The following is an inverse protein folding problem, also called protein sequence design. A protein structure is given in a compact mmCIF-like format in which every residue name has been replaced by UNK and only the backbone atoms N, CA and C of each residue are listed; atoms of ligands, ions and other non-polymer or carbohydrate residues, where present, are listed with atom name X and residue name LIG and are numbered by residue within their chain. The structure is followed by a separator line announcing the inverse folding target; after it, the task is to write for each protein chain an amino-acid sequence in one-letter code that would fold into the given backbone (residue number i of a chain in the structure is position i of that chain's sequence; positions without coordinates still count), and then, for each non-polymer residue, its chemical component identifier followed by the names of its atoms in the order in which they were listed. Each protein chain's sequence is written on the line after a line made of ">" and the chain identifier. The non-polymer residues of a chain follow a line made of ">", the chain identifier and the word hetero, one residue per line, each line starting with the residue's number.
data_IF_505260315644
#
_entry.id   IF_505260315644
#
_cell.length_a   1.000
_cell.length_b   1.000
_cell.length_c   1.000
_cell.angle_alpha   90.00
_cell.angle_beta   90.00
_cell.angle_gamma   90.00
#
_symmetry.space_group_name_H-M   'P 1'
#
loop_
_entity.id
_entity.type
_entity.pdbx_description
1 polymer ?
#
# COMPACT_ATOMS: atom_id res chain seq x y z
N UNK A 1 13.69 -8.04 -1.87
CA UNK A 1 12.39 -7.76 -2.25
C UNK A 1 13.13 -8.12 -3.59
N UNK A 2 12.10 -9.79 -4.40
CA UNK A 2 12.42 -10.24 -5.40
C UNK A 2 12.39 -9.10 -6.94
N UNK A 3 12.95 -8.70 -7.75
CA UNK A 3 12.47 -7.80 -9.16
C UNK A 3 11.59 -8.47 -9.51
N UNK A 4 11.11 -9.53 -9.48
CA UNK A 4 9.52 -10.28 -9.75
C UNK A 4 8.35 -9.56 -9.08
N UNK A 5 8.72 -9.50 -7.79
CA UNK A 5 7.66 -8.03 -6.91
C UNK A 5 7.49 -6.91 -7.17
N UNK A 6 8.55 -6.53 -8.08
CA UNK A 6 8.77 -5.03 -8.10
C UNK A 6 7.75 -4.90 -9.41
N UNK A 7 8.14 -5.77 -11.16
CA UNK A 7 7.51 -5.84 -11.84
C UNK A 7 6.46 -6.39 -11.83
N UNK A 8 6.09 -7.15 -10.79
CA UNK A 8 4.34 -6.95 -10.38
C UNK A 8 3.60 -5.80 -10.02
N UNK A 9 4.02 -5.30 -8.79
CA UNK A 9 3.54 -3.99 -8.43
C UNK A 9 3.63 -2.81 -9.57
N UNK A 10 4.38 -2.88 -10.78
CA UNK A 10 4.24 -2.10 -11.74
C UNK A 10 3.34 -2.23 -12.51
N UNK A 11 3.32 -3.81 -13.20
CA UNK A 11 2.17 -3.99 -13.76
C UNK A 11 0.67 -4.01 -13.48
N UNK A 12 0.50 -4.09 -12.16
CA UNK A 12 -0.85 -3.94 -11.01
C UNK A 12 -1.05 -2.49 -11.16
N UNK A 13 -0.02 -1.47 -10.60
CA UNK A 13 -0.18 -0.75 -10.77
C UNK A 13 -0.86 0.41 -12.22
N UNK A 14 -0.35 -0.13 -13.45
CA UNK A 14 -0.41 -0.26 -14.69
C UNK A 14 -1.93 -0.39 -14.37
N UNK A 15 -2.59 -1.15 -14.15
CA UNK A 15 -3.61 -2.12 -14.94
C UNK A 15 -4.87 -1.30 -13.72
N UNK A 16 -4.71 -0.79 -12.55
CA UNK A 16 -5.30 -0.23 -11.88
C UNK A 16 -5.63 1.46 -12.51
N UNK A 17 -4.85 1.92 -13.64
CA UNK A 17 -4.75 2.94 -13.74
C UNK A 17 -5.41 3.07 -15.46
N UNK A 18 -5.72 2.10 -16.14
CA UNK A 18 -6.41 1.93 -17.01
C UNK A 18 -7.95 2.11 -16.87
N UNK A 19 -8.44 2.21 -15.91
CA UNK A 19 -10.35 1.84 -15.53
C UNK A 19 -10.61 0.69 -16.16
N UNK A 20 -10.42 -0.13 -16.39
CA UNK A 20 -10.80 -1.32 -17.29
C UNK A 20 -11.06 -2.55 -16.43
N UNK A 21 -11.05 -2.32 -15.32
CA UNK A 21 -10.95 -3.54 -14.54
C UNK A 21 -11.84 -3.41 -13.47
N UNK A 22 -13.64 -3.71 -13.32
CA UNK A 22 -14.27 -3.67 -12.27
C UNK A 22 -13.68 -4.71 -11.05
N UNK A 23 -12.93 -4.37 -10.07
CA UNK A 23 -11.93 -5.56 -9.53
C UNK A 23 -12.86 -6.61 -8.37
N UNK A 24 -12.43 -8.39 -8.88
CA UNK A 24 -12.74 -9.28 -8.79
C UNK A 24 -14.03 -9.18 -7.69
N UNK A 25 -14.94 -9.87 -7.22
CA UNK A 25 -15.93 -9.69 -5.88
C UNK A 25 -14.76 -10.62 -5.25
N UNK A 26 -15.65 -10.30 -3.59
CA UNK A 26 -14.62 -10.85 -2.76
C UNK A 26 -14.81 -12.78 -2.93
N UNK A 27 -13.84 -12.99 -2.10
CA UNK A 27 -13.82 -14.58 -1.71
C UNK A 27 -14.93 -14.90 -1.24
N UNK A 28 -15.76 -16.12 -1.23
CA UNK A 28 -16.57 -16.68 -0.22
C UNK A 28 -15.61 -17.36 0.69
N UNK A 29 -16.25 -16.52 2.40
CA UNK A 29 -15.40 -17.56 3.51
C UNK A 29 -14.94 -18.70 3.59
N UNK A 30 -15.87 -19.85 2.74
CA UNK A 30 -14.80 -21.46 2.48
C UNK A 30 -13.66 -21.33 1.56
N UNK A 31 -13.86 -20.17 0.36
CA UNK A 31 -12.85 -20.27 -0.42
C UNK A 31 -11.83 -19.40 -0.20
N UNK A 32 -12.02 -18.73 0.60
CA UNK A 32 -10.60 -17.85 1.72
C UNK A 32 -10.07 -18.91 1.94
N UNK A 33 -10.70 -19.64 3.45
CA UNK A 33 -9.79 -20.35 3.67
C UNK A 33 -9.33 -21.66 3.35
N UNK A 34 -9.83 -21.94 2.35
CA UNK A 34 -8.98 -22.97 1.42
C UNK A 34 -7.85 -22.30 0.73
N UNK A 35 -8.15 -20.92 0.14
CA UNK A 35 -6.56 -20.53 -0.50
C UNK A 35 -5.54 -19.81 0.95
N UNK A 36 -6.02 -19.94 2.10
CA UNK A 36 -4.95 -19.28 3.08
C UNK A 36 -4.33 -20.88 3.28
N UNK A 37 -5.10 -21.86 3.79
CA UNK A 37 -4.58 -23.18 3.61
C UNK A 37 -3.15 -23.19 2.49
N UNK A 38 -4.03 -23.46 1.42
CA UNK A 38 -2.32 -23.58 0.21
C UNK A 38 -1.51 -22.64 0.26
N UNK A 39 -1.83 -21.43 0.93
CA UNK A 39 -1.12 -20.20 1.03
C UNK A 39 0.14 -20.73 1.96
N UNK A 40 -0.45 -21.18 3.16
CA UNK A 40 0.47 -21.67 4.53
C UNK A 40 1.71 -23.49 3.82
N UNK A 41 1.05 -23.67 2.87
CA UNK A 41 1.86 -24.96 2.40
C UNK A 41 2.50 -24.77 1.17
N UNK A 42 2.65 -23.19 0.55
CA UNK A 42 3.86 -22.49 -0.39
C UNK A 42 2.80 -22.55 -1.69
N UNK A 43 1.69 -22.24 -1.88
CA UNK A 43 0.96 -22.20 -2.75
C UNK A 43 0.74 -20.75 -3.51
N UNK A 44 1.95 -20.13 -4.53
CA UNK A 44 2.04 -18.97 -5.16
C UNK A 44 0.87 -18.47 -5.52
N UNK A 45 -0.04 -19.29 -6.09
CA UNK A 45 -1.20 -18.87 -6.90
C UNK A 45 -2.61 -18.58 -6.19
N UNK A 46 -2.29 -19.39 -4.97
CA UNK A 46 -3.23 -19.04 -3.80
C UNK A 46 -3.14 -17.12 -3.56
N UNK A 47 -1.55 -17.67 -2.97
CA UNK A 47 -1.70 -16.22 -2.43
C UNK A 47 -2.11 -15.09 -3.21
N UNK A 48 -1.68 -15.62 -4.57
CA UNK A 48 -1.88 -14.29 -5.72
C UNK A 48 -3.43 -14.06 -5.50
N UNK A 49 -4.28 -15.09 -5.49
CA UNK A 49 -5.91 -14.54 -5.23
C UNK A 49 -6.35 -14.20 -4.41
N UNK A 50 -5.91 -14.65 -3.26
CA UNK A 50 -5.81 -13.46 -1.45
C UNK A 50 -5.33 -12.25 -2.33
N UNK A 51 -4.65 -11.63 -3.34
CA UNK A 51 -4.20 -10.39 -3.22
C UNK A 51 -5.01 -9.95 -4.05
N UNK A 52 -5.13 -10.40 -5.02
CA UNK A 52 -6.46 -9.78 -6.09
C UNK A 52 -7.58 -9.11 -5.49
N UNK A 53 -7.98 -10.30 -5.06
CA UNK A 53 -9.38 -10.46 -4.28
C UNK A 53 -9.76 -9.65 -3.30
N UNK A 54 -8.71 -9.27 -2.76
CA UNK A 54 -8.61 -8.00 -1.50
C UNK A 54 -8.32 -6.85 -2.17
N UNK A 55 -8.21 -6.35 -2.94
CA UNK A 55 -7.36 -4.84 -3.84
C UNK A 55 -8.68 -3.87 -3.72
N UNK A 56 -9.69 -4.19 -3.85
CA UNK A 56 -11.06 -3.50 -3.68
C UNK A 56 -11.14 -3.16 -2.31
N UNK A 57 -10.48 -3.80 -1.26
CA UNK A 57 -10.26 -2.78 0.43
C UNK A 57 -9.38 -2.20 0.45
N UNK A 58 -8.09 -2.33 -0.48
CA UNK A 58 -7.44 -1.35 -0.56
C UNK A 58 -7.33 0.05 -1.22
N UNK A 59 -8.06 -0.14 -2.21
CA UNK A 59 -8.98 1.46 -3.11
C UNK A 59 -10.20 2.10 -1.86
N UNK A 60 -10.83 1.09 -0.79
CA UNK A 60 -11.74 1.41 0.04
C UNK A 60 -11.06 2.30 1.25
N UNK A 61 -10.09 1.68 1.64
CA UNK A 61 -8.83 2.59 2.40
C UNK A 61 -8.55 3.52 2.12
N UNK A 62 -7.63 3.49 0.69
CA UNK A 62 -7.14 4.50 0.35
C UNK A 62 -7.95 6.30 0.08
N UNK A 63 -9.36 5.92 -0.08
CA UNK A 63 -9.84 6.81 -0.80
C UNK A 63 -10.07 7.79 0.73
N UNK A 64 -10.25 7.12 2.21
CA UNK A 64 -10.33 7.89 3.27
C UNK A 64 -9.18 8.89 3.40
N UNK A 65 -7.76 8.44 2.84
CA UNK A 65 -6.49 9.15 3.08
C UNK A 65 -6.25 10.00 1.29
N UNK A 66 -7.03 9.99 0.87
CA UNK A 66 -6.43 10.67 -0.22
C UNK A 66 -6.98 11.96 -0.26
N UNK A 67 -6.09 13.00 -0.47
CA UNK A 67 -6.38 14.30 -0.46
C UNK A 67 -6.66 14.66 -2.70
N UNK A 68 -7.22 15.64 -2.77
CA UNK A 68 -6.88 16.08 -4.63
C UNK A 68 -5.50 15.88 -5.05
N UNK A 69 -5.18 14.56 -5.67
CA UNK A 69 -3.56 14.46 -6.21
C UNK A 69 -3.09 13.65 -5.77
N UNK A 70 -3.08 12.86 -4.75
CA UNK A 70 -2.35 12.11 -3.63
C UNK A 70 -2.48 10.38 -4.33
N UNK A 71 -3.62 10.11 -4.92
CA UNK A 71 -4.42 8.81 -4.41
C UNK A 71 -3.53 7.72 -5.33
N UNK A 72 -2.83 7.93 -6.20
CA UNK A 72 -2.64 6.97 -6.93
C UNK A 72 -1.34 6.92 -6.50
N UNK A 73 -0.54 7.48 -5.29
CA UNK A 73 0.69 6.63 -4.47
C UNK A 73 -0.08 6.07 -3.45
N UNK A 74 -1.17 6.63 -3.21
CA UNK A 74 -1.42 6.06 -1.65
C UNK A 74 -2.18 4.86 -2.01
N UNK A 75 -2.87 4.38 -2.95
CA UNK A 75 -2.98 3.44 -3.27
C UNK A 75 -1.98 2.25 -4.02
N UNK A 76 -0.78 2.91 -4.75
CA UNK A 76 0.37 1.87 -4.51
C UNK A 76 1.07 1.52 -3.49
N UNK A 77 0.84 2.02 -2.24
CA UNK A 77 1.59 1.76 -0.93
C UNK A 77 0.44 0.97 0.17
N UNK A 78 -0.69 1.27 -0.46
CA UNK A 78 -1.61 0.42 0.27
C UNK A 78 -1.55 -1.02 -0.28
N UNK A 79 -1.17 -1.09 -1.66
CA UNK A 79 -1.19 -2.53 -2.34
C UNK A 79 -0.21 -3.14 -1.40
N UNK A 80 1.46 -2.14 -1.78
CA UNK A 80 2.53 -2.81 -0.58
C UNK A 80 2.38 -3.56 0.83
N UNK A 81 1.28 -2.85 1.33
CA UNK A 81 0.73 -3.05 3.01
C UNK A 81 0.04 -4.57 3.17
N UNK A 82 -1.04 -4.23 2.18
CA UNK A 82 -1.79 -5.59 1.12
C UNK A 82 -0.69 -6.62 1.22
N UNK A 83 -0.14 -7.12 0.29
CA UNK A 83 1.01 -7.83 -0.14
C UNK A 83 1.45 -8.31 1.69
N UNK A 84 2.81 -7.75 2.26
CA UNK A 84 2.80 -7.66 3.25
C UNK A 84 2.03 -8.21 4.68
N UNK A 85 0.49 -7.57 4.57
CA UNK A 85 -0.50 -8.40 5.10
C UNK A 85 -0.77 -9.92 4.82
N UNK A 86 -0.76 -10.05 3.62
CA UNK A 86 -0.88 -11.84 3.59
C UNK A 86 0.07 -12.65 3.74
N UNK A 87 1.76 -12.29 3.30
CA UNK A 87 2.79 -12.87 3.62
C UNK A 87 3.12 -13.06 4.96
N UNK A 88 2.60 -12.43 5.94
CA UNK A 88 2.47 -12.30 7.55
C UNK A 88 1.77 -12.95 7.99
N UNK A 89 0.58 -13.16 7.28
CA UNK A 89 -0.92 -13.08 8.01
C UNK A 89 -0.53 -14.99 8.85
N UNK A 90 -1.19 -15.21 9.79
CA UNK A 90 -1.07 -16.36 10.64
C UNK A 90 -2.67 -16.21 11.28
N UNK A 91 -3.31 -17.66 10.55
CA UNK A 91 -4.96 -17.75 10.99
C UNK A 91 -4.73 -18.51 12.28
N UNK A 92 -4.00 -18.65 13.05
CA UNK A 92 -4.35 -19.08 14.76
C UNK A 92 -4.53 -17.77 15.33
N UNK A 93 -4.00 -16.63 14.99
CA UNK A 93 -4.46 -15.68 16.06
C UNK A 93 -5.85 -15.29 15.82
N UNK A 94 -6.69 -15.96 15.45
CA UNK A 94 -7.92 -15.60 15.50
C UNK A 94 -8.88 -14.33 14.68
N UNK A 95 -8.28 -13.86 14.00
CA UNK A 95 -8.07 -12.53 13.39
C UNK A 95 -8.81 -12.97 12.03
N UNK A 96 -9.80 -12.31 11.66
CA UNK A 96 -10.48 -12.48 10.63
C UNK A 96 -9.01 -11.69 8.94
N UNK A 97 -8.93 -12.40 8.01
CA UNK A 97 -8.04 -11.91 6.96
C UNK A 97 -8.06 -10.06 6.36
N UNK A 98 -9.01 -9.94 6.43
CA UNK A 98 -9.85 -8.64 6.13
C UNK A 98 -9.32 -7.13 7.13
N UNK A 99 -9.57 -7.58 8.56
CA UNK A 99 -9.07 -6.78 9.66
C UNK A 99 -7.74 -6.79 9.75
N UNK A 100 -6.94 -7.65 9.27
CA UNK A 100 -5.54 -7.77 9.45
C UNK A 100 -5.15 -6.92 8.19
N UNK A 101 -5.49 -7.53 7.20
CA UNK A 101 -5.16 -6.56 6.09
C UNK A 101 -5.34 -5.04 6.35
N UNK A 102 -6.79 -4.57 6.18
CA UNK A 102 -7.20 -3.40 6.84
C UNK A 102 -5.86 -2.59 7.63
N UNK A 103 -5.09 -3.50 8.70
CA UNK A 103 -4.46 -2.24 9.72
C UNK A 103 -3.11 -2.50 8.84
N UNK A 104 -2.50 -3.41 8.04
CA UNK A 104 -1.14 -3.19 7.53
C UNK A 104 -1.14 -2.09 6.35
N UNK A 105 -2.43 -1.92 5.82
CA UNK A 105 -2.55 -1.22 4.83
C UNK A 105 -2.84 0.30 5.48
N UNK A 106 -3.35 0.07 6.58
CA UNK A 106 -3.59 1.78 7.21
C UNK A 106 -2.55 2.31 7.50
N UNK A 107 -1.39 0.91 8.15
CA UNK A 107 -0.29 1.45 8.69
C UNK A 107 0.61 1.65 7.41
N UNK A 108 0.76 1.27 6.67
CA UNK A 108 1.49 1.62 5.53
C UNK A 108 1.47 2.61 5.02
N UNK A 109 0.19 3.23 4.73
CA UNK A 109 -0.50 4.63 4.14
C UNK A 109 0.32 5.46 5.63
N UNK A 110 -0.16 5.52 6.91
CA UNK A 110 0.17 6.33 7.85
C UNK A 110 2.39 6.64 7.59
N UNK A 111 3.03 5.53 7.93
CA UNK A 111 4.30 5.82 7.23
C UNK A 111 4.79 6.60 6.39
N UNK A 112 3.96 6.69 4.88
CA UNK A 112 4.46 7.09 4.11
C UNK A 112 3.57 8.70 4.44
N UNK A 113 2.58 9.16 4.97
CA UNK A 113 2.20 10.21 5.38
C UNK A 113 3.18 11.07 6.60
N UNK A 114 3.85 10.50 7.64
CA UNK A 114 4.84 10.38 8.42
C UNK A 114 5.89 11.00 7.57
N UNK A 115 6.43 10.55 6.71
CA UNK A 115 7.76 10.53 5.93
C UNK A 115 7.71 12.18 4.98
N UNK A 116 6.35 12.19 4.38
CA UNK A 116 6.11 13.42 3.70
C UNK A 116 5.99 14.59 4.48
N UNK A 117 5.59 13.96 5.89
CA UNK A 117 5.49 16.04 6.78
C UNK A 117 6.80 15.70 6.97
N UNK A 118 8.02 15.06 7.12
CA UNK A 118 9.34 15.21 8.32
C UNK A 118 9.91 15.69 7.19
N UNK A 119 9.88 15.73 5.75
CA UNK A 119 10.61 15.63 4.70
C UNK A 119 10.04 17.39 3.74
N UNK A 120 8.79 17.51 4.20
CA UNK A 120 8.43 19.33 3.74
C UNK A 120 8.78 19.97 5.15
N UNK A 121 8.96 19.72 6.47
CA UNK A 121 9.50 20.04 7.78
C UNK A 121 11.52 20.46 6.78
N UNK A 122 11.88 19.34 6.81
CA UNK A 122 13.18 19.67 6.05
C UNK A 122 13.57 20.91 4.99
N UNK A 123 12.56 20.63 3.91
CA UNK A 123 12.92 21.18 3.05
C UNK A 123 12.60 23.21 3.13
N UNK A 124 11.59 22.89 4.46
CA UNK A 124 11.49 24.71 4.97
C UNK A 124 12.33 25.37 5.89
N UNK A 125 12.91 24.03 6.82
CA UNK A 125 14.59 24.75 7.27
C UNK A 125 15.32 24.64 6.47
N UNK A 126 15.90 24.35 5.61
CA UNK A 126 16.77 24.60 4.46
C UNK A 126 17.00 25.67 3.01
N UNK A 127 15.22 26.03 3.16
CA UNK A 127 15.00 27.65 2.68
C UNK A 127 15.42 28.68 2.94
N UNK A 128 15.25 28.49 4.65
CA UNK A 128 15.26 29.91 5.34
C UNK A 128 16.69 30.29 5.69
N UNK A 129 17.82 29.29 5.52
CA UNK A 129 19.02 29.54 5.54
C UNK A 129 19.61 30.16 4.40
N UNK A 130 19.73 29.91 3.46
CA UNK A 130 19.92 30.53 2.01
C UNK A 130 19.51 31.91 1.66
N UNK A 131 18.25 32.39 2.10
CA UNK A 131 18.00 33.84 1.80
C UNK A 131 18.14 34.70 3.08
N UNK A 132 18.91 34.24 3.92
CA UNK A 132 19.71 35.54 5.07
C UNK A 132 21.25 35.16 4.91
N UNK A 133 21.92 34.25 4.01
CA UNK A 133 23.18 34.92 3.40
C UNK A 133 23.60 35.51 2.34
N UNK A 134 22.67 35.76 1.76
CA UNK A 134 22.96 36.92 0.67
C UNK A 134 22.38 38.34 0.78
N UNK A 135 22.09 38.73 2.17
CA UNK A 135 22.67 40.37 1.76
C UNK A 135 23.12 41.48 2.40
N UNK A 136 24.44 40.35 3.45
CA UNK A 136 25.68 40.83 3.76
C UNK A 136 26.68 41.06 3.01
N UNK A 137 26.70 41.14 1.98
CA UNK A 137 27.96 41.65 1.04
C UNK A 137 27.57 42.67 -0.22
N UNK A 138 27.19 43.52 0.34
CA UNK A 138 26.87 44.92 -0.30
C UNK A 138 26.49 45.97 -0.07
N UNK A 139 27.21 46.32 0.92
CA UNK A 139 28.00 47.45 1.38
C UNK A 139 29.75 47.60 1.68
#
# INVERSE_FOLDING_TARGET
>A
MSLVELLRCIFFSGYLRTGMGTFPRPLSPSREKECITRMLEGDEKAKDTLIEHNLRLVAHIAKKYSQAGEQDDIISIGTIGLIKGVNSFNPEKNVQLATYISRCVENAIHTLQKLSTINSKSRQSCGCNYYLQTEDKLW
#
